data_IF_830891425686
#
_entry.id   IF_830891425686
#
_cell.length_a   1.000
_cell.length_b   1.000
_cell.length_c   1.000
_cell.angle_alpha   90.00
_cell.angle_beta   90.00
_cell.angle_gamma   90.00
#
_symmetry.space_group_name_H-M   'P 1'
#
loop_
_entity.id
_entity.type
_entity.pdbx_description
1 polymer ?
#
# COMPACT_ATOMS: atom_id res chain seq x y z
N UNK A 1 -20.63 -1.94 9.40
CA UNK A 1 -19.70 -0.81 9.47
C UNK A 1 -17.99 -0.98 9.31
N UNK A 2 -17.87 -1.89 10.43
CA UNK A 2 -15.95 -2.09 10.70
C UNK A 2 -15.00 -2.12 9.26
N UNK A 3 -15.40 -3.14 8.36
CA UNK A 3 -15.48 -3.82 6.91
C UNK A 3 -15.12 -2.65 6.36
N UNK A 4 -15.93 -1.32 5.88
CA UNK A 4 -15.44 0.14 5.41
C UNK A 4 -14.17 0.96 6.17
N UNK A 5 -14.14 0.79 7.18
CA UNK A 5 -12.90 1.35 7.99
C UNK A 5 -12.04 0.82 7.71
N UNK A 6 -11.77 -0.99 7.91
CA UNK A 6 -10.17 -1.29 7.58
C UNK A 6 -10.06 -1.02 6.16
N UNK A 7 -11.10 -1.29 4.87
CA UNK A 7 -10.62 -0.88 3.58
C UNK A 7 -10.27 0.68 3.65
N UNK A 8 -10.53 1.56 4.01
CA UNK A 8 -10.34 2.96 3.80
C UNK A 8 -9.01 2.93 4.58
N UNK A 9 -8.53 2.17 5.76
CA UNK A 9 -7.48 2.60 7.02
C UNK A 9 -5.97 1.12 6.14
N UNK A 10 -6.62 0.50 5.04
CA UNK A 10 -5.19 -0.26 4.65
C UNK A 10 -5.24 0.86 3.03
N UNK A 11 -6.12 1.48 2.44
CA UNK A 11 -5.75 2.36 1.22
C UNK A 11 -4.69 3.54 1.90
N UNK A 12 -5.37 4.38 3.37
CA UNK A 12 -4.56 5.53 3.85
C UNK A 12 -3.02 4.47 3.81
N UNK A 13 -2.74 3.42 4.70
CA UNK A 13 -1.22 2.82 5.09
C UNK A 13 -0.44 2.99 3.51
N UNK A 14 -1.25 2.09 2.74
CA UNK A 14 -0.67 2.05 1.66
C UNK A 14 -0.16 3.13 0.77
N UNK A 15 -1.32 4.21 0.51
CA UNK A 15 -0.90 5.67 0.10
C UNK A 15 0.61 6.25 0.51
N UNK A 16 0.82 5.93 2.41
CA UNK A 16 1.89 6.63 2.90
C UNK A 16 3.18 5.55 2.65
N UNK A 17 2.85 4.34 2.50
CA UNK A 17 3.97 3.59 1.70
C UNK A 17 4.75 3.91 0.70
N UNK A 18 3.87 4.59 -0.13
CA UNK A 18 4.17 4.52 -1.82
C UNK A 18 5.07 6.24 -1.48
N UNK A 19 4.26 6.76 -0.95
CA UNK A 19 5.18 8.15 -1.35
C UNK A 19 6.28 8.42 0.02
N UNK A 20 6.36 7.15 0.84
CA UNK A 20 7.87 7.03 1.34
C UNK A 20 8.73 6.31 0.62
N UNK A 21 7.76 5.46 -0.07
CA UNK A 21 8.67 4.67 -1.33
C UNK A 21 9.45 5.51 -2.53
N UNK A 22 8.06 6.41 -2.91
CA UNK A 22 8.54 7.52 -4.35
C UNK A 22 9.71 8.58 -3.51
N UNK A 23 9.48 9.23 -2.33
CA UNK A 23 10.72 10.08 -1.38
C UNK A 23 12.01 9.68 -1.58
N UNK A 24 11.91 8.07 -0.81
CA UNK A 24 13.54 7.36 -0.88
C UNK A 24 13.96 7.24 -2.88
N UNK A 25 12.97 6.89 -3.82
CA UNK A 25 13.75 6.93 -4.76
C UNK A 25 14.16 8.24 -5.65
N UNK A 26 13.62 9.66 -5.00
CA UNK A 26 13.70 10.64 -5.07
C UNK A 26 14.39 11.50 -4.72
N UNK A 27 14.92 11.44 -3.19
CA UNK A 27 15.81 11.97 -2.20
C UNK A 27 17.52 11.26 -2.13
N UNK A 28 16.97 9.67 -2.66
CA UNK A 28 18.29 8.75 -1.88
C UNK A 28 18.36 7.69 -3.48
N UNK A 29 18.39 8.16 -4.68
CA UNK A 29 18.85 7.40 -5.60
C UNK A 29 19.81 6.82 -5.80
N UNK A 30 20.69 7.63 -5.19
CA UNK A 30 22.76 7.35 -5.21
C UNK A 30 22.64 6.40 -4.40
N UNK A 31 21.75 5.96 -3.25
CA UNK A 31 22.58 4.99 -2.28
C UNK A 31 21.40 4.16 -2.33
N UNK A 32 22.31 2.47 -2.71
CA UNK A 32 21.75 1.51 -3.27
C UNK A 32 20.99 0.76 -2.01
N UNK A 33 21.32 1.25 -0.48
CA UNK A 33 20.25 0.49 0.15
C UNK A 33 19.09 1.21 0.39
N UNK A 34 18.85 2.65 0.45
CA UNK A 34 17.69 3.41 0.15
C UNK A 34 17.17 3.03 -1.00
N UNK A 35 17.45 2.63 -2.31
CA UNK A 35 17.11 2.53 -3.51
C UNK A 35 16.03 0.69 -3.10
N UNK A 36 16.91 -0.57 -2.39
CA UNK A 36 15.89 -1.63 -1.94
C UNK A 36 15.07 -1.12 -0.64
N UNK A 37 15.46 -0.57 -0.03
CA UNK A 37 14.25 0.35 0.49
C UNK A 37 12.73 0.20 0.16
N UNK A 38 13.01 1.40 -0.70
CA UNK A 38 12.08 2.22 -2.11
C UNK A 38 11.74 1.03 -2.45
N UNK A 39 12.17 -0.07 -2.80
CA UNK A 39 11.24 -1.30 -3.53
C UNK A 39 10.56 -2.17 -2.98
N UNK A 40 11.13 -2.28 -1.28
CA UNK A 40 10.57 -3.00 -0.53
C UNK A 40 8.86 -2.02 0.02
N UNK A 41 9.22 -0.63 0.27
CA UNK A 41 8.37 0.24 0.66
C UNK A 41 6.63 -0.02 -0.81
N UNK A 42 7.66 0.19 -1.64
CA UNK A 42 6.49 -0.41 -3.05
C UNK A 42 5.96 -1.27 -3.05
N UNK A 43 6.74 -2.85 -2.61
CA UNK A 43 5.98 -3.74 -2.79
C UNK A 43 4.89 -4.46 -1.30
N UNK A 44 5.08 -3.50 -0.84
CA UNK A 44 4.57 -3.42 0.84
C UNK A 44 2.97 -2.15 0.17
N UNK A 45 3.25 -1.16 -0.44
CA UNK A 45 2.18 -0.66 -0.72
C UNK A 45 1.25 -0.91 -1.39
N UNK A 46 1.73 -1.99 -2.72
CA UNK A 46 0.90 -2.89 -3.54
C UNK A 46 -0.21 -3.62 -2.80
N UNK A 47 0.65 -4.45 -1.91
CA UNK A 47 -0.19 -5.55 -1.26
C UNK A 47 -1.37 -4.81 -0.56
N UNK A 48 -1.34 -3.66 0.25
CA UNK A 48 -1.79 -2.86 0.76
C UNK A 48 -3.36 -3.05 0.20
N UNK A 49 -3.06 -2.19 -1.13
CA UNK A 49 -3.96 -1.34 -2.09
C UNK A 49 -4.32 -3.04 -2.71
N UNK A 50 -4.06 -4.09 -2.82
CA UNK A 50 -3.99 -5.33 -3.17
C UNK A 50 -5.41 -5.79 -2.49
N UNK A 51 -4.87 -5.88 -1.01
CA UNK A 51 -6.29 -6.38 0.09
C UNK A 51 -7.15 -5.29 0.45
N UNK A 52 -6.65 -4.15 0.45
CA UNK A 52 -8.15 -2.89 0.44
C UNK A 52 -8.97 -3.57 -0.74
N UNK A 53 -8.68 -3.56 -1.95
CA UNK A 53 -8.76 -4.15 -3.14
C UNK A 53 -10.52 -5.20 -3.01
N UNK A 54 -9.36 -6.37 -2.54
CA UNK A 54 -10.54 -7.85 -2.42
C UNK A 54 -11.62 -7.58 -1.33
N UNK A 55 -10.54 -7.09 0.04
CA UNK A 55 -11.98 -6.49 1.37
C UNK A 55 -13.28 -5.46 0.57
N UNK A 56 -12.55 -4.74 -0.45
CA UNK A 56 -14.25 -4.02 -1.24
C UNK A 56 -14.83 -4.34 -2.33
N UNK A 57 -14.21 -5.48 -2.73
CA UNK A 57 -14.94 -6.80 -3.66
C UNK A 57 -15.80 -7.71 -2.88
N UNK A 58 -15.54 -8.27 -1.63
CA UNK A 58 -15.76 -8.99 -0.89
C UNK A 58 -17.22 -8.25 -0.27
N UNK A 59 -17.33 -6.76 0.29
CA UNK A 59 -18.19 -5.78 0.77
C UNK A 59 -19.21 -5.67 0.12
N UNK A 60 -18.69 -5.79 -1.56
CA UNK A 60 -20.22 -5.75 -2.39
C UNK A 60 -20.50 -6.90 -3.54
N UNK A 61 -19.76 -7.84 -3.65
CA UNK A 61 -20.47 -9.04 -3.81
C UNK A 61 -20.02 -10.07 -2.48
N UNK A 62 -20.70 -10.05 -1.88
CA UNK A 62 -21.12 -11.68 -0.57
C UNK A 62 -20.94 -13.18 -1.55
N UNK A 63 -20.27 -13.28 -2.25
CA UNK A 63 -20.17 -15.05 -2.58
C UNK A 63 -20.59 -15.63 -1.04
N UNK A 64 -21.76 -16.01 -0.72
CA UNK A 64 -21.80 -16.70 0.32
C UNK A 64 -20.83 -18.48 0.24
#
# INVERSE_FOLDING_TARGET
>A
MKRIENVVLLKVIGSFELLAALAMFWFFYENIPALIGGIILLGLSVNSFVQAHKCYLRQYSPRK
#
